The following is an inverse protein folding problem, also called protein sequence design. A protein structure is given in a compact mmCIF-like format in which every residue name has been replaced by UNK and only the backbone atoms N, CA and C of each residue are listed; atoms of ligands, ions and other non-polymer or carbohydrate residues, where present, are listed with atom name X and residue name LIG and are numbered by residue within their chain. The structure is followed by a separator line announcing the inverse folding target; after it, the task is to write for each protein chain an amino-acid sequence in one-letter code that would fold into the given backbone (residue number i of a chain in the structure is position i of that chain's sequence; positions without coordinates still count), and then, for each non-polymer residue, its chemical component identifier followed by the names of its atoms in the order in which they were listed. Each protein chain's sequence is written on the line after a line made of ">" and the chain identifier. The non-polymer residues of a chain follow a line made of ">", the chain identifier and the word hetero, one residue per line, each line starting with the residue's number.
data_IF_414053668748
#
_entry.id   IF_414053668748
#
_cell.length_a   1.000
_cell.length_b   1.000
_cell.length_c   1.000
_cell.angle_alpha   90.00
_cell.angle_beta   90.00
_cell.angle_gamma   90.00
#
_symmetry.space_group_name_H-M   'P 1'
#
loop_
_entity.id
_entity.type
_entity.pdbx_description
1 polymer ?
#
# COMPACT_ATOMS: atom_id res chain seq x y z
N UNK A 1 7.45 10.93 -16.97
CA UNK A 1 6.27 12.31 -16.16
C UNK A 1 6.14 12.08 -14.27
N UNK A 2 7.35 11.32 -14.05
CA UNK A 2 7.35 10.82 -12.58
C UNK A 2 8.88 11.34 -12.09
N UNK A 3 8.74 12.17 -11.02
CA UNK A 3 9.97 12.95 -10.25
C UNK A 3 10.03 12.01 -9.14
N UNK A 4 11.05 11.52 -8.75
CA UNK A 4 11.59 11.09 -7.59
C UNK A 4 11.69 11.69 -6.04
N UNK A 5 11.15 11.62 -5.24
CA UNK A 5 11.55 12.38 -3.64
C UNK A 5 12.37 11.32 -2.91
N UNK A 6 11.91 10.06 -3.19
CA UNK A 6 12.50 8.59 -2.46
C UNK A 6 12.51 7.61 -2.90
N UNK A 7 13.04 6.67 -3.95
CA UNK A 7 13.10 5.42 -4.79
C UNK A 7 14.02 4.59 -3.82
N UNK A 8 13.71 3.65 -2.98
CA UNK A 8 14.13 2.79 -2.30
C UNK A 8 13.98 1.53 -3.04
N UNK A 9 13.09 1.65 -3.95
CA UNK A 9 12.75 0.14 -4.39
C UNK A 9 11.83 -0.92 -3.45
N UNK A 10 10.77 0.18 -2.95
CA UNK A 10 9.87 -0.31 -2.15
C UNK A 10 8.73 -1.07 -2.64
N UNK A 11 8.12 -1.66 -2.25
CA UNK A 11 7.09 -2.39 -3.04
C UNK A 11 5.55 -1.64 -2.70
N UNK A 12 5.53 -0.21 -1.93
CA UNK A 12 4.60 1.04 -1.79
C UNK A 12 5.08 1.92 -2.40
N UNK A 13 3.57 2.87 -2.66
CA UNK A 13 4.63 3.95 -3.31
C UNK A 13 3.38 4.79 -3.16
N UNK A 14 3.87 6.18 -2.53
CA UNK A 14 2.85 7.57 -2.94
C UNK A 14 3.21 8.57 -3.82
N UNK A 15 2.09 8.52 -4.49
CA UNK A 15 2.23 9.57 -5.73
C UNK A 15 1.51 10.91 -5.66
N UNK A 16 2.06 11.43 -5.56
CA UNK A 16 1.72 13.13 -5.66
C UNK A 16 0.84 13.64 -6.95
N UNK A 17 0.01 14.10 -7.15
CA UNK A 17 -0.77 14.85 -8.08
C UNK A 17 -1.01 15.87 -8.27
N UNK A 18 -0.29 16.98 -8.96
CA UNK A 18 -0.39 18.66 -8.40
C UNK A 18 -1.41 19.22 -9.59
N UNK A 19 -1.80 20.28 -8.93
CA UNK A 19 -2.74 21.08 -9.48
C UNK A 19 -2.79 22.07 -10.98
N UNK A 20 -3.59 22.91 -11.89
CA UNK A 20 -3.71 23.64 -12.62
C UNK A 20 -2.33 24.44 -12.12
N UNK A 21 -1.67 25.31 -13.65
CA UNK A 21 -0.58 25.60 -13.55
C UNK A 21 0.53 25.12 -11.97
N UNK A 22 0.35 24.06 -11.78
CA UNK A 22 1.66 23.62 -10.81
C UNK A 22 2.62 22.69 -11.21
N UNK A 23 4.05 22.51 -10.75
CA UNK A 23 4.86 21.39 -10.93
C UNK A 23 5.31 20.90 -9.48
N UNK A 24 5.99 20.36 -9.19
CA UNK A 24 6.77 20.27 -7.67
C UNK A 24 6.56 21.11 -6.76
N UNK A 25 6.75 22.60 -7.26
CA UNK A 25 6.62 23.76 -6.67
C UNK A 25 5.68 24.11 -5.94
N UNK A 26 4.43 22.92 -6.24
CA UNK A 26 3.06 23.02 -5.84
C UNK A 26 2.81 22.53 -4.14
N UNK A 27 3.99 21.54 -4.07
CA UNK A 27 4.55 21.09 -3.24
C UNK A 27 4.89 21.96 -2.20
N UNK A 28 6.07 23.16 -2.16
CA UNK A 28 6.62 23.59 -1.33
C UNK A 28 6.35 24.75 -0.70
N UNK A 29 6.07 24.40 0.79
CA UNK A 29 6.49 25.63 1.83
C UNK A 29 7.52 26.71 1.47
N UNK A 30 8.59 26.02 1.39
CA UNK A 30 9.91 26.76 1.14
C UNK A 30 10.78 26.19 0.22
N UNK A 31 12.05 26.31 0.02
CA UNK A 31 13.05 25.60 -0.81
C UNK A 31 13.84 24.55 -0.04
N UNK A 32 13.78 24.34 1.20
CA UNK A 32 13.93 23.41 1.82
C UNK A 32 13.21 22.16 2.00
N UNK A 33 11.81 22.77 2.42
CA UNK A 33 10.90 22.33 3.04
C UNK A 33 9.52 21.88 2.31
N UNK A 34 9.16 20.65 1.61
CA UNK A 34 7.86 19.97 0.66
C UNK A 34 7.44 19.29 1.33
N UNK A 35 6.04 19.53 0.82
CA UNK A 35 5.06 18.14 1.42
C UNK A 35 5.84 16.46 1.41
N UNK A 36 5.87 16.32 0.42
CA UNK A 36 6.27 14.87 -0.60
C UNK A 36 7.56 14.65 0.50
N UNK A 37 8.50 15.71 0.76
CA UNK A 37 9.87 15.95 1.76
C UNK A 37 9.38 15.65 3.10
N UNK A 38 8.60 16.06 3.77
CA UNK A 38 8.43 15.73 5.38
C UNK A 38 7.56 14.58 5.15
N UNK A 39 7.11 14.01 4.36
CA UNK A 39 6.49 12.43 4.79
C UNK A 39 7.49 11.32 4.46
N UNK A 40 8.80 11.54 3.44
CA UNK A 40 9.97 10.95 3.25
C UNK A 40 10.62 11.01 4.04
N UNK A 41 10.90 11.36 5.19
CA UNK A 41 11.52 12.15 6.32
C UNK A 41 11.19 11.21 7.31
N UNK A 42 9.54 11.37 8.00
CA UNK A 42 9.30 10.74 8.60
C UNK A 42 9.09 9.28 8.52
N UNK A 43 9.79 8.67 9.66
CA UNK A 43 9.80 6.76 9.75
C UNK A 43 8.87 6.46 9.68
N UNK A 44 7.54 6.44 10.11
CA UNK A 44 6.56 5.66 9.94
C UNK A 44 6.32 5.40 8.40
N UNK A 45 6.52 6.54 7.31
CA UNK A 45 6.30 6.91 6.22
C UNK A 45 7.11 6.10 5.37
N UNK A 46 8.27 7.05 5.47
CA UNK A 46 9.22 6.61 4.76
C UNK A 46 10.23 4.92 4.63
N UNK A 47 10.03 4.70 6.17
CA UNK A 47 10.80 3.30 6.25
C UNK A 47 9.30 2.36 5.05
N UNK A 48 8.14 3.20 4.38
CA UNK A 48 7.28 1.66 4.48
C UNK A 48 7.01 2.36 2.48
N UNK A 49 7.06 3.88 1.98
CA UNK A 49 6.67 4.50 0.86
C UNK A 49 7.68 4.71 0.02
N UNK A 50 8.02 4.50 -1.06
CA UNK A 50 8.66 5.51 -1.98
C UNK A 50 7.90 6.52 -2.41
N UNK A 51 8.25 7.89 -2.52
CA UNK A 51 7.63 8.81 -2.87
C UNK A 51 7.75 9.72 -4.05
N UNK A 52 6.89 9.61 -4.78
CA UNK A 52 6.93 10.49 -6.28
C UNK A 52 6.00 11.23 -6.59
N UNK A 53 6.57 12.11 -7.60
CA UNK A 53 5.30 13.45 -8.18
C UNK A 53 5.41 13.31 -9.81
N UNK A 54 4.12 12.76 -9.81
CA UNK A 54 3.54 13.34 -11.48
C UNK A 54 3.10 14.79 -11.59
N UNK A 55 4.49 14.85 -12.65
CA UNK A 55 4.55 16.21 -12.92
C UNK A 55 4.18 16.33 -14.69
N UNK A 56 3.20 17.20 -14.74
CA UNK A 56 2.78 17.56 -16.10
C UNK A 56 2.27 18.80 -16.60
N UNK A 57 2.74 19.55 -17.78
CA UNK A 57 2.64 20.45 -17.86
C UNK A 57 1.58 21.12 -18.16
N UNK A 58 1.06 21.74 -17.28
CA UNK A 58 0.13 23.22 -16.90
C UNK A 58 0.68 24.64 -16.78
N UNK A 59 0.55 25.36 -17.73
CA UNK A 59 1.00 26.66 -18.04
C UNK A 59 1.71 27.51 -16.61
N UNK A 60 2.72 27.08 -16.06
CA UNK A 60 3.41 27.64 -15.50
C UNK A 60 5.15 27.52 -15.36
N UNK A 61 5.67 26.65 -16.17
CA UNK A 61 6.70 25.78 -16.59
C UNK A 61 7.92 26.96 -17.26
N UNK A 62 7.78 27.90 -16.31
CA UNK A 62 8.93 29.22 -17.02
C UNK A 62 9.80 28.79 -15.72
N UNK A 63 10.41 27.78 -15.80
CA UNK A 63 12.20 27.70 -15.10
C UNK A 63 13.04 26.33 -15.24
N UNK A 64 12.97 25.87 -16.42
CA UNK A 64 13.97 25.43 -17.02
C UNK A 64 14.78 25.52 -18.45
N UNK A 65 15.83 26.67 -17.59
CA UNK A 65 16.74 27.80 -18.97
C UNK A 65 16.20 29.07 -18.44
N UNK A 66 17.04 29.50 -17.73
CA UNK A 66 17.27 31.30 -17.85
C UNK A 66 19.25 31.07 -18.11
N UNK A 67 19.26 30.34 -19.35
CA UNK A 67 20.49 30.84 -20.03
C UNK A 67 20.50 31.71 -21.00
N UNK A 68 20.59 33.23 -20.24
CA UNK A 68 20.25 34.40 -21.36
C UNK A 68 21.84 34.02 -21.90
N UNK A 69 21.23 33.64 -23.89
CA UNK A 69 22.83 34.31 -24.06
C UNK A 69 22.43 33.55 -25.74
N UNK A 70 23.09 34.53 -26.66
CA UNK A 70 22.89 34.11 -27.85
C UNK A 70 23.06 32.75 -28.85
N UNK A 71 23.41 31.51 -28.03
CA UNK A 71 23.43 30.33 -28.38
C UNK A 71 22.18 29.52 -28.46
N UNK A 72 21.12 30.19 -27.61
CA UNK A 72 19.93 29.34 -27.98
C UNK A 72 19.28 29.20 -29.31
N UNK A 73 19.56 29.99 -30.45
CA UNK A 73 19.46 29.89 -31.95
C UNK A 73 19.63 28.73 -32.59
N UNK A 74 20.95 28.32 -32.46
CA UNK A 74 21.47 27.12 -32.90
C UNK A 74 21.19 25.60 -32.60
N UNK A 75 20.86 25.38 -31.50
CA UNK A 75 20.45 23.98 -31.05
C UNK A 75 18.84 23.67 -30.85
N UNK A 76 18.14 24.21 -31.71
CA UNK A 76 16.63 23.57 -32.28
C UNK A 76 16.12 22.40 -32.71
N UNK A 77 17.23 21.07 -32.04
CA UNK A 77 16.62 19.84 -32.55
C UNK A 77 15.44 20.00 -31.42
N UNK A 78 14.19 19.60 -32.03
CA UNK A 78 13.05 18.85 -32.15
C UNK A 78 12.64 18.97 -30.23
N UNK A 79 12.32 20.42 -30.33
CA UNK A 79 11.32 20.47 -28.99
C UNK A 79 10.08 19.93 -29.29
N UNK A 80 9.27 19.20 -28.54
CA UNK A 80 7.88 18.85 -28.63
C UNK A 80 7.63 20.17 -28.15
N UNK A 81 6.42 20.65 -28.91
CA UNK A 81 5.86 22.08 -28.41
C UNK A 81 5.27 21.50 -27.35
N UNK A 82 5.50 21.86 -26.14
CA UNK A 82 4.71 21.74 -25.06
C UNK A 82 2.96 22.61 -25.22
N UNK A 83 1.71 22.06 -25.09
CA UNK A 83 0.67 21.87 -25.21
C UNK A 83 0.21 21.80 -23.90
N UNK A 84 -0.82 23.14 -23.50
CA UNK A 84 -2.10 22.29 -22.55
C UNK A 84 -2.89 20.98 -23.08
N UNK A 85 -2.76 20.06 -22.45
CA UNK A 85 -3.64 18.91 -22.83
C UNK A 85 -4.98 19.28 -22.17
N UNK A 86 -5.87 18.61 -22.28
CA UNK A 86 -7.31 18.28 -21.57
C UNK A 86 -7.09 17.59 -20.24
N UNK A 87 -7.79 17.42 -19.39
CA UNK A 87 -7.53 16.75 -18.18
C UNK A 87 -7.72 15.27 -18.74
N UNK A 88 -8.46 14.59 -19.17
CA UNK A 88 -8.86 13.55 -20.27
C UNK A 88 -7.53 13.01 -20.52
N UNK A 89 -6.79 13.95 -21.20
CA UNK A 89 -5.16 13.25 -21.87
C UNK A 89 -4.62 13.48 -20.57
N UNK A 90 -4.14 14.33 -20.01
CA UNK A 90 -3.46 14.07 -18.61
C UNK A 90 -3.62 12.81 -17.84
N UNK A 91 -5.09 12.29 -17.54
CA UNK A 91 -5.85 11.17 -16.99
C UNK A 91 -4.89 9.97 -18.01
N UNK A 92 -5.02 9.99 -19.11
CA UNK A 92 -4.60 8.80 -20.14
C UNK A 92 -2.72 8.48 -19.74
N UNK A 93 -2.25 9.70 -19.61
CA UNK A 93 -0.82 9.91 -19.40
C UNK A 93 -0.45 9.17 -17.95
N UNK A 94 -1.69 9.82 -16.86
CA UNK A 94 -0.92 9.24 -15.70
C UNK A 94 -1.11 7.53 -15.89
N UNK A 95 -2.32 7.58 -16.39
CA UNK A 95 -2.76 5.82 -16.45
C UNK A 95 -1.85 4.74 -16.96
N UNK A 96 -0.96 5.38 -17.94
CA UNK A 96 -0.14 4.77 -19.00
C UNK A 96 1.66 4.79 -17.57
N UNK A 97 1.91 6.02 -17.37
CA UNK A 97 2.60 5.87 -16.22
C UNK A 97 2.84 4.56 -15.00
N UNK A 98 1.39 4.42 -14.52
CA UNK A 98 1.04 4.06 -13.79
C UNK A 98 1.17 2.31 -14.13
N UNK A 99 1.25 2.49 -15.17
CA UNK A 99 0.63 0.60 -15.93
C UNK A 99 2.00 0.13 -16.64
N UNK A 100 3.02 1.08 -16.66
CA UNK A 100 4.49 1.23 -17.51
C UNK A 100 5.59 1.12 -16.33
N UNK A 101 5.46 2.10 -15.81
CA UNK A 101 6.51 3.08 -15.40
C UNK A 101 6.68 2.31 -13.72
N UNK A 102 5.53 2.32 -13.18
CA UNK A 102 5.15 2.26 -12.00
C UNK A 102 4.20 1.03 -11.55
N UNK A 103 4.67 -0.23 -12.79
CA UNK A 103 3.93 -1.63 -12.86
C UNK A 103 4.53 -1.87 -11.17
N UNK A 104 5.60 -2.25 -11.09
CA UNK A 104 6.11 -3.30 -10.22
C UNK A 104 6.31 -2.55 -9.37
N UNK A 105 4.90 -1.12 -8.18
CA UNK A 105 4.53 -1.24 -7.25
C UNK A 105 2.73 -1.88 -7.05
N UNK A 106 3.61 -2.70 -5.82
CA UNK A 106 1.90 -3.85 -5.52
C UNK A 106 0.90 -2.74 -5.34
N UNK A 107 1.31 -1.34 -4.51
CA UNK A 107 0.10 -0.89 -3.39
C UNK A 107 0.90 1.00 -3.85
N UNK A 108 -0.53 1.57 -4.44
CA UNK A 108 0.06 3.01 -4.76
C UNK A 108 -1.26 3.74 -3.77
N UNK A 109 -0.59 4.90 -3.29
CA UNK A 109 -1.65 5.39 -2.23
C UNK A 109 -1.49 7.04 -2.84
N UNK A 110 -2.88 8.01 -3.99
CA UNK A 110 -2.85 9.02 -4.40
C UNK A 110 -3.04 10.21 -3.90
N UNK A 111 -2.21 11.02 -3.89
CA UNK A 111 -2.10 12.72 -2.78
C UNK A 111 -2.35 13.30 -3.66
N UNK A 112 -3.51 13.95 -4.28
CA UNK A 112 -3.83 14.83 -5.11
C UNK A 112 -4.26 16.14 -4.40
N UNK A 113 -4.12 17.75 -5.34
CA UNK A 113 -4.46 18.62 -5.30
C UNK A 113 -5.12 19.41 -5.98
N UNK A 114 -6.59 19.71 -5.86
CA UNK A 114 -7.50 20.64 -6.53
C UNK A 114 -7.25 19.72 -8.38
N UNK A 115 -6.78 20.58 -9.30
CA UNK A 115 -7.56 19.34 -10.33
C UNK A 115 -6.65 18.27 -10.97
N UNK A 116 -5.37 17.84 -10.18
CA UNK A 116 -4.91 17.16 -9.86
C UNK A 116 -5.61 15.96 -9.48
N UNK A 117 -6.45 15.88 -8.33
CA UNK A 117 -7.61 15.08 -8.38
C UNK A 117 -8.76 14.57 -8.84
N UNK A 118 -9.34 15.43 -9.82
CA UNK A 118 -9.70 15.15 -10.82
C UNK A 118 -9.81 14.15 -11.85
N UNK A 119 -8.00 14.52 -12.20
CA UNK A 119 -7.05 13.64 -12.92
C UNK A 119 -6.86 12.55 -12.34
N UNK A 120 -6.97 12.48 -11.25
CA UNK A 120 -6.62 10.64 -10.88
C UNK A 120 -7.57 10.16 -10.07
N UNK A 121 -9.37 10.91 -10.26
CA UNK A 121 -10.31 10.27 -10.22
C UNK A 121 -10.71 9.68 -11.60
N UNK A 122 -10.32 10.27 -12.96
CA UNK A 122 -10.94 9.23 -14.05
C UNK A 122 -9.92 8.62 -13.74
N UNK A 123 -8.60 8.62 -14.31
CA UNK A 123 -7.76 7.42 -13.91
C UNK A 123 -8.48 6.43 -13.57
N UNK A 124 -8.45 6.44 -11.95
CA UNK A 124 -9.35 5.15 -11.25
C UNK A 124 -10.62 4.50 -11.90
N UNK A 125 -11.23 5.32 -12.27
CA UNK A 125 -12.49 5.41 -12.85
C UNK A 125 -12.31 4.36 -13.84
N UNK A 126 -11.22 4.83 -14.91
CA UNK A 126 -11.07 3.72 -16.21
C UNK A 126 -10.83 2.49 -15.89
N UNK A 127 -9.58 2.52 -14.58
CA UNK A 127 -9.02 1.13 -14.26
C UNK A 127 -10.51 0.15 -14.13
N UNK A 128 -10.86 1.06 -12.73
CA UNK A 128 -12.48 0.06 -12.45
C UNK A 128 -13.18 -0.47 -13.88
N UNK A 129 -13.23 0.38 -14.89
CA UNK A 129 -14.21 0.33 -15.72
C UNK A 129 -14.29 -0.84 -16.75
N UNK A 130 -12.84 -0.89 -16.92
CA UNK A 130 -11.72 -1.99 -18.01
C UNK A 130 -11.67 -2.95 -16.60
N UNK A 131 -12.13 -3.40 -15.70
CA UNK A 131 -12.01 -4.12 -14.82
C UNK A 131 -11.03 -4.87 -14.44
N UNK A 132 -9.88 -3.81 -14.40
CA UNK A 132 -8.66 -4.19 -14.31
C UNK A 132 -7.65 -4.33 -12.57
N UNK A 133 -7.44 -5.46 -12.36
CA UNK A 133 -6.59 -5.18 -11.12
C UNK A 133 -5.67 -3.98 -10.94
N UNK A 134 -6.49 -3.62 -9.57
CA UNK A 134 -5.54 -2.52 -9.55
C UNK A 134 -4.99 -2.07 -7.75
N UNK A 135 -3.45 -1.94 -8.56
CA UNK A 135 -2.53 -1.59 -7.70
C UNK A 135 -3.15 -0.30 -6.86
N UNK A 136 -3.73 0.63 -6.94
CA UNK A 136 -4.28 1.97 -6.31
C UNK A 136 -5.42 1.06 -4.92
N UNK A 137 -4.33 1.79 -3.56
CA UNK A 137 -5.41 1.09 -2.47
C UNK A 137 -5.76 2.26 -2.01
N UNK A 138 -5.32 3.62 -2.23
CA UNK A 138 -5.87 4.99 -1.39
C UNK A 138 -5.84 6.01 -2.68
N UNK A 139 -6.94 7.03 -2.20
CA UNK A 139 -6.93 8.40 -2.50
C UNK A 139 -6.93 9.34 -1.58
N UNK A 140 -6.05 10.40 -1.37
CA UNK A 140 -6.65 11.54 -0.62
C UNK A 140 -6.40 12.72 -1.26
N UNK A 141 -8.01 13.33 -1.26
CA UNK A 141 -7.79 14.79 -1.85
C UNK A 141 -7.69 15.72 -0.89
N UNK A 142 -7.02 16.99 -1.24
CA UNK A 142 -6.92 18.18 -1.23
C UNK A 142 -7.87 19.28 -1.92
N UNK A 143 -8.47 19.63 -0.99
CA UNK A 143 -8.93 21.40 -1.84
C UNK A 143 -9.84 20.54 -3.49
N UNK A 144 -9.96 19.16 -3.65
CA UNK A 144 -10.23 18.98 -4.91
C UNK A 144 -11.85 19.15 -5.36
N UNK A 145 -12.03 19.85 -6.68
CA UNK A 145 -13.61 20.40 -7.01
C UNK A 145 -13.82 19.18 -7.73
N UNK A 146 -14.66 17.93 -6.42
CA UNK A 146 -14.95 17.06 -6.70
C UNK A 146 -17.03 17.03 -7.23
N UNK A 147 -17.07 18.41 -7.04
CA UNK A 147 -18.78 18.37 -7.42
C UNK A 147 -18.46 20.04 -8.21
N UNK A 148 -19.47 20.40 -9.66
CA UNK A 148 -19.99 21.58 -10.15
C UNK A 148 -19.54 22.92 -9.07
N UNK A 149 -17.53 22.74 -9.26
CA UNK A 149 -17.28 24.17 -8.62
C UNK A 149 -17.66 25.13 -9.66
N UNK A 150 -18.05 26.33 -9.07
CA UNK A 150 -18.12 27.35 -9.97
C UNK A 150 -16.46 27.45 -10.75
N UNK A 151 -16.27 26.92 -11.28
CA UNK A 151 -14.91 26.45 -11.81
C UNK A 151 -14.67 28.27 -12.76
N UNK A 152 -15.81 29.07 -12.74
CA UNK A 152 -15.56 30.59 -12.95
C UNK A 152 -14.14 31.02 -11.56
N UNK A 153 -14.05 31.01 -10.44
CA UNK A 153 -13.17 30.95 -9.45
C UNK A 153 -11.72 30.51 -9.98
N UNK A 154 -11.70 29.50 -10.96
CA UNK A 154 -10.17 28.98 -10.87
C UNK A 154 -9.37 29.87 -12.05
N UNK A 155 -10.17 30.60 -12.55
CA UNK A 155 -9.33 31.55 -13.68
C UNK A 155 -9.05 32.55 -12.92
N UNK A 156 -8.90 32.97 -11.45
CA UNK A 156 -8.17 33.82 -10.65
C UNK A 156 -6.70 32.94 -10.78
N UNK A 157 -6.84 31.99 -10.88
CA UNK A 157 -5.24 31.00 -10.69
C UNK A 157 -4.74 30.79 -11.87
N UNK A 158 -5.60 31.28 -13.16
CA UNK A 158 -5.01 31.48 -14.59
C UNK A 158 -4.28 32.65 -15.01
N UNK A 159 -3.30 32.92 -15.63
CA UNK A 159 -3.12 34.52 -16.36
C UNK A 159 -4.08 34.63 -17.26
N UNK A 160 -4.47 35.99 -17.63
CA UNK A 160 -5.66 36.56 -18.17
C UNK A 160 -5.65 36.16 -19.64
N UNK A 161 -4.33 35.77 -19.99
CA UNK A 161 -3.69 35.57 -21.86
C UNK A 161 -4.14 34.02 -22.11
N UNK A 162 -4.55 33.44 -20.83
CA UNK A 162 -4.69 32.11 -21.27
C UNK A 162 -6.31 31.70 -22.25
N UNK A 163 -5.98 31.98 -23.50
CA UNK A 163 -7.20 31.30 -23.99
C UNK A 163 -7.20 30.17 -23.88
N UNK A 164 -8.10 28.82 -23.78
CA UNK A 164 -8.23 27.74 -23.64
C UNK A 164 -7.40 26.88 -22.45
N UNK A 165 -8.24 27.28 -21.28
CA UNK A 165 -8.24 26.54 -19.44
C UNK A 165 -9.98 26.10 -20.33
N UNK A 166 -10.62 25.08 -21.14
CA UNK A 166 -11.92 25.52 -21.40
C UNK A 166 -12.77 24.98 -20.10
N UNK A 167 -12.68 25.71 -19.21
CA UNK A 167 -13.55 25.62 -17.86
C UNK A 167 -14.72 25.32 -17.82
N UNK A 168 -15.20 25.26 -19.21
CA UNK A 168 -17.19 24.68 -19.21
C UNK A 168 -16.97 23.02 -19.65
N UNK A 169 -15.48 22.58 -20.61
CA UNK A 169 -15.25 21.41 -20.85
C UNK A 169 -15.07 20.82 -19.20
N UNK A 170 -14.18 20.80 -18.27
CA UNK A 170 -13.70 21.05 -16.85
C UNK A 170 -15.32 20.67 -15.99
N UNK A 171 -16.51 21.44 -16.15
CA UNK A 171 -17.31 21.20 -15.50
C UNK A 171 -18.41 20.12 -15.55
N UNK A 172 -18.42 20.23 -17.15
CA UNK A 172 -19.01 18.73 -17.58
C UNK A 172 -18.82 17.22 -17.09
N UNK A 173 -17.40 17.62 -17.42
CA UNK A 173 -16.22 16.10 -16.89
C UNK A 173 -16.56 16.25 -15.30
N UNK A 174 -16.98 17.05 -14.48
CA UNK A 174 -16.45 17.08 -13.39
C UNK A 174 -18.17 16.38 -12.92
N UNK A 175 -19.29 16.64 -13.16
CA UNK A 175 -20.56 16.37 -12.84
C UNK A 175 -20.50 14.68 -13.34
N UNK A 176 -20.26 14.37 -14.51
CA UNK A 176 -20.02 13.36 -15.34
C UNK A 176 -19.58 12.21 -14.48
N UNK A 177 -18.47 13.05 -14.24
CA UNK A 177 -17.12 11.89 -13.14
C UNK A 177 -17.50 11.40 -11.72
N UNK A 178 -18.53 12.58 -10.99
CA UNK A 178 -19.04 12.12 -9.85
C UNK A 178 -19.70 11.27 -9.97
N UNK A 179 -20.72 11.39 -10.69
CA UNK A 179 -21.76 10.32 -11.44
C UNK A 179 -21.34 8.75 -11.32
N UNK A 180 -20.03 8.81 -12.12
CA UNK A 180 -19.22 7.66 -11.97
C UNK A 180 -18.72 7.02 -11.02
N UNK A 181 -18.42 8.13 -10.57
CA UNK A 181 -17.52 7.63 -8.87
C UNK A 181 -18.62 6.95 -8.26
N UNK A 182 -19.78 7.48 -7.62
CA UNK A 182 -20.94 7.18 -6.61
C UNK A 182 -21.29 5.90 -7.55
N UNK A 183 -21.71 5.49 -8.41
CA UNK A 183 -22.00 4.31 -9.38
C UNK A 183 -21.15 3.16 -9.42
N UNK A 184 -19.73 3.62 -8.74
CA UNK A 184 -18.73 2.40 -8.74
C UNK A 184 -18.05 2.81 -7.21
N UNK A 185 -19.03 2.86 -6.75
CA UNK A 185 -18.29 3.37 -5.02
C UNK A 185 -17.91 1.94 -4.36
N UNK A 186 -18.11 1.05 -4.61
CA UNK A 186 -17.63 -0.70 -3.78
C UNK A 186 -16.13 -1.08 -4.51
N UNK A 187 -15.97 -0.78 -5.82
CA UNK A 187 -14.49 -0.99 -6.69
C UNK A 187 -13.91 0.17 -6.28
N UNK A 188 -14.17 1.43 -5.92
CA UNK A 188 -12.71 1.86 -5.58
C UNK A 188 -11.99 2.08 -3.99
N UNK A 189 -10.96 2.93 -4.55
CA UNK A 189 -9.94 2.59 -3.69
C UNK A 189 -10.40 3.52 -2.23
N UNK A 190 -9.97 3.12 -1.17
CA UNK A 190 -10.12 3.77 0.10
C UNK A 190 -10.02 5.09 0.14
N UNK A 191 -11.24 6.32 -0.03
CA UNK A 191 -10.90 7.73 -0.44
C UNK A 191 -10.83 8.67 0.69
N UNK A 192 -10.19 9.29 1.40
CA UNK A 192 -10.26 10.48 2.02
C UNK A 192 -10.33 11.86 1.97
N UNK A 193 -10.79 12.58 2.07
CA UNK A 193 -10.90 14.40 1.88
C UNK A 193 -10.62 15.10 2.60
N UNK A 194 -9.75 16.19 2.06
CA UNK A 194 -8.85 17.55 3.33
C UNK A 194 -9.80 18.32 2.30
N UNK A 195 -10.65 19.69 3.07
CA UNK A 195 -11.18 20.54 2.76
C UNK A 195 -10.29 21.33 3.40
N UNK A 196 -10.14 23.04 3.36
CA UNK A 196 -9.25 24.43 3.96
C UNK A 196 -10.59 25.12 4.50
N UNK A 197 -10.46 25.31 5.66
CA UNK A 197 -11.79 26.27 5.48
C UNK A 197 -11.81 27.60 5.54
N UNK A 198 -11.23 28.20 4.71
CA UNK A 198 -10.82 29.49 4.21
C UNK A 198 -10.71 29.21 2.38
N UNK A 199 -10.68 28.13 2.14
CA UNK A 199 -10.50 28.18 0.56
C UNK A 199 -12.03 29.27 -0.03
N UNK A 200 -11.35 29.83 -1.20
CA UNK A 200 -11.98 30.81 -1.52
C UNK A 200 -11.89 30.60 -3.28
N UNK A 201 -11.73 29.19 -3.56
CA UNK A 201 -11.55 28.74 -5.06
C UNK A 201 -12.24 27.63 -5.23
N UNK A 202 -12.55 26.36 -4.26
CA UNK A 202 -12.88 25.48 -3.72
C UNK A 202 -13.97 25.18 -2.94
N UNK A 203 -15.11 25.72 -2.82
CA UNK A 203 -16.04 25.70 -1.88
C UNK A 203 -16.16 24.13 -1.20
N UNK A 204 -16.72 24.07 0.31
CA UNK A 204 -16.85 23.21 0.79
C UNK A 204 -17.77 21.85 0.02
N UNK A 205 -19.22 22.29 -0.41
CA UNK A 205 -19.56 21.71 -1.35
C UNK A 205 -18.68 20.62 -2.36
N UNK A 206 -18.01 21.99 -3.00
CA UNK A 206 -17.58 21.26 -3.77
C UNK A 206 -16.67 20.28 -3.86
N UNK A 207 -15.58 20.51 -2.52
CA UNK A 207 -14.29 19.81 -2.22
C UNK A 207 -15.10 18.24 -1.28
N UNK A 208 -15.63 18.41 -1.45
CA UNK A 208 -16.99 16.74 -0.84
C UNK A 208 -17.47 16.32 -1.81
N UNK A 209 -17.78 15.01 -2.05
CA UNK A 209 -18.58 14.15 -2.46
C UNK A 209 -20.02 14.45 -1.83
N UNK A 210 -21.04 14.49 -2.67
CA UNK A 210 -22.45 14.43 -1.96
C UNK A 210 -22.77 12.92 -0.69
N UNK A 211 -22.29 11.71 -1.09
CA UNK A 211 -21.64 11.08 0.26
C UNK A 211 -20.94 10.48 0.64
N UNK A 212 -20.03 11.57 0.82
CA UNK A 212 -18.79 11.78 1.92
C UNK A 212 -19.67 11.37 2.75
N UNK A 213 -19.47 10.29 3.54
CA UNK A 213 -19.16 10.16 5.34
C UNK A 213 -18.48 11.15 6.04
N UNK A 214 -18.97 11.60 7.09
CA UNK A 214 -18.19 12.40 8.09
C UNK A 214 -16.91 12.15 8.43
N UNK A 215 -16.69 10.91 8.57
CA UNK A 215 -15.64 10.24 8.84
C UNK A 215 -14.15 10.01 7.91
N UNK A 216 -14.91 10.15 6.71
CA UNK A 216 -13.60 10.35 5.43
C UNK A 216 -13.23 11.55 4.55
N UNK A 217 -13.42 13.03 5.78
CA UNK A 217 -13.46 14.16 5.49
C UNK A 217 -12.75 14.94 6.71
N UNK A 218 -11.83 15.77 6.52
CA UNK A 218 -11.41 16.50 7.60
C UNK A 218 -10.92 18.05 7.20
N UNK A 219 -11.56 18.88 8.02
CA UNK A 219 -11.63 20.41 7.89
C UNK A 219 -10.11 20.59 8.01
N UNK A 220 -9.62 21.63 7.85
CA UNK A 220 -8.28 21.91 8.04
C UNK A 220 -8.27 24.12 7.96
N UNK A 221 -7.30 24.40 8.78
CA UNK A 221 -7.43 25.74 8.68
C UNK A 221 -6.46 26.70 7.56
N UNK A 222 -6.87 26.51 6.60
CA UNK A 222 -5.82 26.36 4.96
C UNK A 222 -6.78 27.07 4.37
N UNK A 223 -5.81 27.72 3.33
CA UNK A 223 -6.84 28.15 1.93
C UNK A 223 -6.23 27.24 0.88
N UNK A 224 -7.08 27.67 -0.47
CA UNK A 224 -6.67 26.55 -1.82
C UNK A 224 -5.56 26.13 -2.11
N UNK A 225 -4.52 26.71 -1.65
CA UNK A 225 -3.04 26.50 -2.21
C UNK A 225 -1.64 26.45 -0.70
N UNK A 226 -2.21 27.23 0.51
CA UNK A 226 -1.48 26.37 1.64
C UNK A 226 -1.82 25.29 2.44
N UNK A 227 -3.35 24.74 1.80
CA UNK A 227 -3.25 23.09 1.91
C UNK A 227 -2.27 21.96 1.87
N UNK A 228 -1.78 22.71 0.46
CA UNK A 228 -0.53 21.30 0.10
C UNK A 228 1.01 21.92 0.19
N UNK A 229 0.68 22.59 1.76
CA UNK A 229 2.07 23.29 2.07
C UNK A 229 2.60 23.43 3.43
N UNK A 230 2.24 21.88 4.14
CA UNK A 230 2.12 22.11 5.37
C UNK A 230 3.55 23.01 5.38
N UNK A 231 3.86 23.64 6.89
CA UNK A 231 5.54 23.96 6.75
C UNK A 231 6.18 23.42 7.75
N UNK A 232 5.67 21.85 8.55
CA UNK A 232 6.27 21.24 9.05
C UNK A 232 5.55 20.07 9.66
N UNK A 233 5.75 18.96 10.14
CA UNK A 233 5.33 17.46 10.90
C UNK A 233 4.32 17.76 11.92
N UNK A 234 4.31 18.82 12.17
CA UNK A 234 3.02 19.24 13.54
C UNK A 234 2.43 20.12 12.50
N UNK A 235 1.84 20.38 11.39
CA UNK A 235 1.13 21.63 10.75
C UNK A 235 0.13 20.29 10.38
N UNK A 236 -1.54 20.87 10.71
CA UNK A 236 -2.92 19.74 11.26
C UNK A 236 -3.07 19.29 10.04
N UNK A 237 -2.25 19.49 9.03
CA UNK A 237 -2.73 19.14 7.28
C UNK A 237 -1.59 17.71 7.28
N UNK A 238 -0.45 17.93 7.58
CA UNK A 238 0.22 16.80 7.72
C UNK A 238 -0.11 15.33 8.07
N UNK A 239 -0.64 16.37 9.41
CA UNK A 239 -0.83 14.99 10.89
C UNK A 239 -2.01 14.38 10.07
N UNK A 240 -2.91 15.25 9.74
CA UNK A 240 -4.52 14.32 8.95
C UNK A 240 -4.12 13.63 7.91
N UNK A 241 -3.12 14.11 6.75
CA UNK A 241 -2.40 13.02 5.89
C UNK A 241 -2.08 11.79 6.49
N UNK A 242 -1.06 11.98 7.39
CA UNK A 242 -0.14 11.15 7.67
C UNK A 242 -1.47 9.89 8.78
N UNK A 243 -2.47 10.37 9.04
CA UNK A 243 -3.17 9.73 9.86
C UNK A 243 -4.10 8.19 8.61
N UNK A 244 -4.36 9.19 7.95
CA UNK A 244 -5.29 8.92 6.60
C UNK A 244 -4.00 7.80 5.45
N UNK A 245 -2.96 8.25 5.34
CA UNK A 245 -2.08 7.40 5.00
C UNK A 245 -1.93 5.65 5.71
N UNK A 246 -1.32 6.11 7.08
CA UNK A 246 -1.80 5.02 8.37
C UNK A 246 -2.85 4.01 7.85
N UNK A 247 -3.95 4.67 8.34
CA UNK A 247 -5.58 4.11 7.93
C UNK A 247 -5.69 2.88 6.58
N UNK A 248 -5.79 4.06 5.55
CA UNK A 248 -5.25 3.50 3.99
C UNK A 248 -4.55 2.21 4.00
N UNK A 249 -3.09 2.59 4.63
CA UNK A 249 -2.48 1.33 4.53
C UNK A 249 -2.84 -0.05 5.68
N UNK A 250 -3.39 0.07 6.50
CA UNK A 250 -3.89 -1.03 7.34
C UNK A 250 -5.18 -1.44 6.77
N UNK A 251 -6.09 -0.59 6.62
CA UNK A 251 -7.28 -1.19 5.77
C UNK A 251 -7.24 -2.06 4.48
N UNK A 252 -6.70 -1.70 3.34
CA UNK A 252 -6.36 -1.92 2.08
C UNK A 252 -5.81 -3.40 2.55
N UNK A 253 -6.75 -4.45 1.46
CA UNK A 253 -6.24 -5.70 1.34
C UNK A 253 -4.52 -5.88 0.52
N UNK A 254 -4.08 -6.88 1.69
CA UNK A 254 -2.41 -6.64 1.16
C UNK A 254 -2.39 -8.41 0.40
N UNK A 255 -1.63 -8.24 -0.74
CA UNK A 255 -1.83 -9.49 -1.36
C UNK A 255 -0.81 -10.38 -1.11
N UNK A 256 -0.98 -11.80 -1.02
CA UNK A 256 -0.38 -13.04 -0.65
C UNK A 256 -0.52 -13.54 -1.51
N UNK A 257 0.67 -14.42 -2.34
CA UNK A 257 0.63 -15.53 -3.10
C UNK A 257 1.64 -16.59 -2.69
N UNK A 258 0.46 -17.76 -2.52
CA UNK A 258 1.26 -18.99 -2.64
C UNK A 258 2.24 -19.20 -3.04
N UNK A 259 3.71 -19.61 -2.83
CA UNK A 259 4.54 -19.58 -3.61
C UNK A 259 4.89 -21.37 -3.55
N UNK A 260 5.21 -21.71 -4.54
CA UNK A 260 5.70 -23.48 -4.39
C UNK A 260 7.33 -23.50 -4.00
N UNK A 261 7.28 -24.50 -2.89
CA UNK A 261 8.95 -24.54 -2.34
C UNK A 261 9.63 -25.85 -3.22
N UNK A 262 10.54 -25.27 -3.11
CA UNK A 262 11.85 -26.08 -3.73
C UNK A 262 12.80 -26.39 -2.65
N UNK A 263 12.82 -27.72 -2.15
CA UNK A 263 14.04 -28.49 -1.04
C UNK A 263 15.70 -28.44 -1.85
N UNK A 264 16.14 -27.26 -1.40
CA UNK A 264 17.05 -27.10 -1.32
C UNK A 264 18.39 -27.98 0.16
N UNK A 265 17.17 -28.35 0.74
CA UNK A 265 17.96 -28.09 2.45
C UNK A 265 18.51 -27.36 3.00
N UNK A 266 17.24 -26.02 2.56
CA UNK A 266 17.52 -24.74 3.36
C UNK A 266 16.75 -25.20 4.73
N UNK A 267 15.91 -25.63 4.86
CA UNK A 267 15.63 -25.82 6.10
C UNK A 267 15.77 -27.14 7.39
N UNK A 268 16.77 -28.05 6.87
CA UNK A 268 17.11 -29.53 7.51
C UNK A 268 17.68 -29.31 8.87
N UNK A 269 18.45 -28.33 9.27
CA UNK A 269 18.96 -27.16 11.05
C UNK A 269 17.55 -26.61 10.91
N UNK A 270 16.59 -26.28 10.60
CA UNK A 270 15.18 -25.89 11.41
C UNK A 270 15.35 -26.41 12.80
N UNK A 271 14.77 -26.26 13.84
CA UNK A 271 14.20 -26.51 14.68
C UNK A 271 13.08 -27.17 14.75
N UNK A 272 11.87 -26.90 13.92
CA UNK A 272 11.00 -27.58 13.66
C UNK A 272 11.09 -28.41 12.71
N UNK A 273 11.61 -29.27 11.99
CA UNK A 273 12.45 -30.33 10.49
C UNK A 273 12.85 -31.20 12.17
N UNK A 274 14.15 -30.27 13.14
CA UNK A 274 14.48 -31.16 13.58
C UNK A 274 13.40 -32.26 15.05
N UNK A 275 12.95 -31.21 15.44
CA UNK A 275 11.44 -32.06 16.27
C UNK A 275 10.69 -33.02 15.76
N UNK A 276 10.57 -32.90 14.02
CA UNK A 276 9.86 -34.16 13.30
C UNK A 276 10.87 -35.32 13.05
N UNK A 277 12.17 -35.09 13.06
CA UNK A 277 13.45 -36.15 12.63
C UNK A 277 13.43 -36.81 14.31
N UNK A 278 13.11 -36.14 15.22
CA UNK A 278 13.07 -37.07 16.84
C UNK A 278 11.74 -37.52 16.59
N UNK A 279 10.82 -37.54 16.34
CA UNK A 279 9.42 -38.30 15.99
C UNK A 279 8.87 -39.18 15.12
N UNK A 280 10.61 -38.84 14.45
CA UNK A 280 10.04 -39.81 12.91
C UNK A 280 8.68 -39.69 12.47
N UNK A 281 8.41 -38.70 11.80
CA UNK A 281 8.18 -38.01 10.69
C UNK A 281 8.11 -38.20 9.90
N UNK A 282 6.91 -39.41 8.71
CA UNK A 282 7.13 -39.71 7.68
C UNK A 282 7.63 -38.06 6.49
N UNK A 283 8.66 -38.48 6.27
CA UNK A 283 9.72 -37.41 5.13
C UNK A 283 8.35 -36.56 3.84
N UNK A 284 7.61 -37.24 3.81
CA UNK A 284 6.27 -36.67 2.56
C UNK A 284 5.48 -35.66 3.52
N UNK A 285 5.01 -35.79 4.89
CA UNK A 285 4.52 -35.11 5.79
C UNK A 285 5.76 -33.53 5.90
N UNK A 286 7.07 -34.10 6.06
CA UNK A 286 7.78 -33.35 6.54
C UNK A 286 8.44 -32.22 5.58
N UNK A 287 7.99 -32.14 4.47
CA UNK A 287 8.22 -31.74 3.01
C UNK A 287 6.79 -30.97 2.86
N UNK A 288 5.99 -31.21 3.17
CA UNK A 288 4.84 -30.32 3.51
C UNK A 288 4.80 -29.24 4.38
N UNK A 289 5.25 -29.68 5.55
CA UNK A 289 5.68 -28.32 6.68
C UNK A 289 6.67 -27.60 6.22
N UNK A 290 7.73 -28.32 5.23
CA UNK A 290 8.89 -27.39 4.68
C UNK A 290 7.91 -26.04 3.94
N UNK A 291 7.21 -26.38 3.09
CA UNK A 291 6.41 -25.47 2.02
C UNK A 291 5.58 -24.72 2.82
N UNK A 292 4.94 -25.71 4.16
CA UNK A 292 3.74 -24.32 4.80
C UNK A 292 5.07 -23.36 5.81
N UNK A 293 5.87 -23.65 6.17
CA UNK A 293 6.62 -22.66 6.79
C UNK A 293 7.26 -21.76 5.87
N UNK A 294 7.69 -22.48 4.29
CA UNK A 294 7.98 -21.33 3.51
C UNK A 294 7.01 -20.21 3.41
N UNK A 295 6.29 -20.23 3.22
CA UNK A 295 4.55 -19.28 2.49
C UNK A 295 4.45 -18.45 3.35
N UNK A 296 4.96 -18.90 4.90
CA UNK A 296 4.36 -18.12 6.24
C UNK A 296 5.57 -17.26 6.85
N UNK A 297 7.15 -17.95 6.26
CA UNK A 297 8.05 -16.73 6.31
C UNK A 297 7.65 -15.51 4.96
N UNK A 298 7.23 -16.00 3.63
CA UNK A 298 6.66 -15.35 3.15
C UNK A 298 5.75 -14.15 3.24
N UNK A 299 4.83 -14.33 3.77
CA UNK A 299 3.67 -13.42 4.90
C UNK A 299 3.98 -12.97 5.54
N UNK A 300 4.91 -13.45 6.55
CA UNK A 300 5.40 -12.38 7.68
C UNK A 300 6.21 -11.31 6.93
N UNK A 301 6.84 -11.71 6.21
CA UNK A 301 7.45 -10.31 5.70
C UNK A 301 6.77 -9.04 4.76
N UNK A 302 5.79 -9.77 4.77
CA UNK A 302 4.68 -8.80 4.57
C UNK A 302 3.96 -8.22 5.44
N UNK A 303 3.90 -8.54 6.46
CA UNK A 303 3.15 -8.28 7.55
C UNK A 303 3.99 -8.04 9.13
N UNK A 304 4.49 -6.32 8.16
CA UNK A 304 5.86 -6.68 9.06
C UNK A 304 5.56 -5.11 10.48
N UNK A 305 4.10 -4.65 10.19
CA UNK A 305 3.75 -3.48 11.07
C UNK A 305 3.74 -3.84 12.07
N UNK A 306 3.58 -3.04 13.34
CA UNK A 306 2.96 -3.57 15.31
C UNK A 306 1.95 -3.77 14.58
N UNK A 307 0.86 -3.01 14.67
CA UNK A 307 -0.63 -3.42 14.30
C UNK A 307 -0.59 -4.78 13.72
N UNK A 308 0.15 -5.26 12.24
CA UNK A 308 0.33 -6.38 11.76
C UNK A 308 0.93 -7.78 12.93
N UNK A 309 1.73 -7.23 13.23
CA UNK A 309 2.27 -8.28 14.46
C UNK A 309 1.94 -8.34 15.69
N UNK A 310 0.58 -7.36 15.98
CA UNK A 310 -0.56 -7.86 17.01
C UNK A 310 -1.38 -8.62 16.32
N UNK A 311 -2.15 -8.11 15.23
CA UNK A 311 -2.91 -9.56 14.50
C UNK A 311 -2.72 -10.84 14.34
N UNK A 312 -1.27 -10.72 13.98
CA UNK A 312 -0.79 -12.10 14.01
C UNK A 312 -0.39 -13.03 15.42
N UNK A 313 0.15 -12.09 16.58
CA UNK A 313 -0.06 -12.43 17.74
C UNK A 313 -1.04 -13.12 17.68
N UNK A 314 -2.30 -12.73 17.97
CA UNK A 314 -3.56 -13.32 18.49
C UNK A 314 -3.83 -14.65 17.63
N UNK A 315 -3.48 -14.43 16.46
CA UNK A 315 -3.74 -15.78 15.20
C UNK A 315 -2.53 -16.43 15.77
N UNK A 316 -1.76 -16.50 16.23
CA UNK A 316 -0.50 -17.59 16.93
C UNK A 316 -0.80 -18.15 18.11
N UNK A 317 -1.64 -16.92 18.87
CA UNK A 317 -2.11 -18.08 20.43
C UNK A 317 -3.30 -19.33 20.14
N UNK A 318 -3.85 -18.60 19.14
CA UNK A 318 -5.33 -19.45 18.39
C UNK A 318 -4.49 -20.86 17.75
N UNK A 319 -3.60 -20.46 17.11
CA UNK A 319 -3.12 -21.56 16.41
C UNK A 319 -2.29 -22.32 17.80
N UNK A 320 -1.75 -22.14 18.49
CA UNK A 320 -1.24 -22.87 19.38
C UNK A 320 -1.78 -23.33 20.13
N UNK A 321 -3.13 -22.69 20.69
CA UNK A 321 -4.30 -23.56 21.49
C UNK A 321 -4.97 -24.67 20.38
N UNK A 322 -4.90 -24.78 19.42
CA UNK A 322 -5.23 -25.64 18.43
C UNK A 322 -4.41 -27.10 18.81
N UNK A 323 -3.37 -26.70 18.66
CA UNK A 323 -2.20 -27.83 18.87
C UNK A 323 -2.15 -28.41 19.86
N UNK A 324 -2.33 -27.65 21.33
CA UNK A 324 -2.30 -27.95 22.66
C UNK A 324 -3.64 -29.30 22.71
N UNK A 325 -4.37 -28.54 22.27
CA UNK A 325 -5.91 -29.68 22.66
C UNK A 325 -5.82 -30.99 21.48
N UNK A 326 -5.14 -31.14 20.54
CA UNK A 326 -4.83 -32.32 19.64
C UNK A 326 -3.32 -33.09 20.48
N UNK A 327 -2.61 -32.08 21.23
CA UNK A 327 -1.45 -33.32 21.71
C UNK A 327 -1.96 -33.62 23.30
N UNK A 328 -3.07 -33.02 23.70
CA UNK A 328 -3.52 -33.82 24.74
C UNK A 328 -4.32 -34.85 24.42
N UNK A 329 -4.82 -34.78 23.64
CA UNK A 329 -5.55 -36.31 23.02
C UNK A 329 -4.61 -37.41 22.12
N UNK A 330 -3.22 -36.53 21.74
CA UNK A 330 -2.13 -37.29 21.30
C UNK A 330 -1.58 -38.47 22.16
N UNK A 331 -1.29 -38.03 23.52
CA UNK A 331 -1.25 -38.14 24.90
C UNK A 331 -1.61 -39.66 25.48
N UNK A 332 -2.89 -38.97 25.41
CA UNK A 332 -4.21 -39.69 25.80
C UNK A 332 -4.39 -41.23 25.44
N UNK A 333 -4.51 -41.25 24.03
CA UNK A 333 -4.93 -42.14 23.43
C UNK A 333 -3.60 -42.88 22.26
N UNK A 334 -2.30 -42.48 22.60
CA UNK A 334 -0.96 -43.11 22.13
C UNK A 334 -0.96 -43.24 20.62
N UNK A 335 -1.17 -42.25 19.87
CA UNK A 335 -1.69 -41.83 18.33
C UNK A 335 -0.65 -42.19 18.22
N UNK A 336 0.24 -42.04 16.75
CA UNK A 336 1.16 -41.91 15.97
C UNK A 336 1.76 -40.41 15.56
N UNK A 337 3.22 -40.04 15.93
CA UNK A 337 3.08 -38.88 15.42
C UNK A 337 2.91 -38.41 13.82
N UNK A 338 2.80 -38.66 13.36
CA UNK A 338 2.19 -38.61 11.79
C UNK A 338 1.10 -38.45 11.68
N UNK A 339 0.00 -39.19 12.50
CA UNK A 339 -1.45 -39.10 12.74
C UNK A 339 -1.99 -37.73 13.15
N UNK A 340 -1.07 -37.66 14.34
CA UNK A 340 -1.19 -36.36 15.00
C UNK A 340 -0.84 -35.17 14.33
N UNK A 341 0.20 -35.08 14.14
CA UNK A 341 0.53 -33.95 12.66
C UNK A 341 -0.40 -33.50 11.97
N UNK A 342 -1.10 -34.40 11.02
CA UNK A 342 -1.92 -34.46 10.28
C UNK A 342 -3.75 -34.32 10.67
N UNK A 343 -3.68 -34.92 12.23
CA UNK A 343 -4.56 -34.36 12.80
C UNK A 343 -4.70 -32.44 13.44
N UNK A 344 -3.53 -31.61 13.89
CA UNK A 344 -3.42 -30.48 13.80
C UNK A 344 -3.38 -29.96 12.63
N UNK A 345 -3.29 -30.52 11.29
CA UNK A 345 -3.43 -29.95 9.98
C UNK A 345 -4.86 -29.69 9.57
N UNK A 346 -5.50 -30.69 9.99
CA UNK A 346 -6.83 -30.46 9.49
C UNK A 346 -7.48 -30.10 10.55
N UNK A 347 -7.29 -29.85 11.89
CA UNK A 347 -8.05 -29.10 12.49
C UNK A 347 -8.01 -27.46 12.33
N UNK A 348 -6.26 -27.21 11.56
CA UNK A 348 -6.54 -25.60 11.21
C UNK A 348 -6.92 -25.68 10.29
N UNK A 349 -7.23 -26.63 9.09
CA UNK A 349 -8.47 -26.11 8.02
C UNK A 349 -9.65 -26.47 8.06
N UNK A 350 -10.06 -26.68 9.12
CA UNK A 350 -11.80 -26.71 9.42
C UNK A 350 -11.76 -25.38 10.19
N UNK A 351 -10.96 -24.81 11.02
CA UNK A 351 -10.92 -23.57 11.74
C UNK A 351 -10.90 -22.38 11.26
N UNK A 352 -10.03 -22.49 10.01
CA UNK A 352 -9.73 -21.58 8.48
C UNK A 352 -10.87 -20.65 8.92
N UNK A 353 -11.97 -20.66 8.53
CA UNK A 353 -12.82 -19.89 8.39
C UNK A 353 -13.77 -19.82 9.70
N UNK A 354 -13.50 -20.10 10.80
CA UNK A 354 -14.30 -19.70 11.80
C UNK A 354 -13.41 -19.08 12.82
N UNK A 355 -12.60 -19.74 13.76
CA UNK A 355 -12.13 -19.73 15.03
C UNK A 355 -11.02 -18.74 14.87
N UNK A 356 -9.95 -19.37 13.43
CA UNK A 356 -8.80 -18.64 12.89
C UNK A 356 -9.12 -18.09 12.10
N UNK A 357 -10.85 -17.07 11.60
CA UNK A 357 -10.93 -16.02 10.62
C UNK A 357 -10.80 -14.96 11.51
N UNK A 358 -9.26 -14.40 10.26
CA UNK A 358 -8.68 -13.53 10.89
C UNK A 358 -8.88 -12.19 10.09
N UNK A 359 -8.52 -10.84 10.79
CA UNK A 359 -8.77 -9.34 9.78
C UNK A 359 -8.08 -9.37 8.78
N UNK A 360 -7.18 -10.48 8.58
CA UNK A 360 -6.00 -10.77 7.46
C UNK A 360 -6.41 -11.82 6.75
N UNK A 361 -7.73 -10.86 5.82
CA UNK A 361 -8.32 -11.78 4.64
C UNK A 361 -7.66 -12.41 3.61
N UNK A 362 -6.12 -12.07 3.71
CA UNK A 362 -5.32 -12.89 2.49
C UNK A 362 -4.53 -13.79 2.94
N UNK A 363 -4.81 -14.26 4.65
CA UNK A 363 -4.06 -15.37 4.72
C UNK A 363 -4.72 -16.40 4.59
N UNK A 364 -4.84 -17.40 4.17
CA UNK A 364 -4.99 -18.59 3.49
C UNK A 364 -4.63 -19.76 4.50
N UNK A 365 -5.18 -20.75 4.64
CA UNK A 365 -4.96 -22.25 5.40
C UNK A 365 -3.50 -22.57 5.27
N UNK A 366 -2.77 -22.52 4.50
CA UNK A 366 -0.95 -22.97 4.27
C UNK A 366 -0.57 -22.38 5.12
N UNK A 367 -0.47 -20.55 4.58
CA UNK A 367 -0.41 -19.58 5.97
C UNK A 367 -0.45 -20.45 7.29
N UNK A 368 -1.54 -21.04 7.54
CA UNK A 368 -1.85 -20.44 9.35
C UNK A 368 -1.37 -22.27 9.25
N UNK A 369 -1.04 -23.71 8.29
CA UNK A 369 -0.37 -24.39 8.91
C UNK A 369 0.70 -23.88 9.28
N UNK A 370 1.44 -22.75 7.82
CA UNK A 370 3.17 -22.65 8.25
C UNK A 370 3.08 -22.24 9.53
N UNK A 371 2.44 -20.93 10.20
CA UNK A 371 2.62 -20.65 11.36
C UNK A 371 2.52 -21.55 12.29
N UNK A 372 2.05 -22.67 12.44
CA UNK A 372 2.51 -23.80 13.17
C UNK A 372 3.51 -24.16 13.34
N UNK A 373 4.07 -24.07 12.41
CA UNK A 373 5.61 -24.39 12.24
C UNK A 373 6.79 -23.41 12.81
N UNK A 374 6.14 -22.46 12.49
CA UNK A 374 6.93 -20.78 12.63
C UNK A 374 7.44 -21.17 14.41
N UNK A 375 5.87 -21.40 15.36
CA UNK A 375 5.87 -21.71 16.53
C UNK A 375 6.53 -22.81 16.91
N UNK A 376 6.92 -23.95 16.35
CA UNK A 376 7.88 -25.15 16.71
C UNK A 376 9.01 -24.47 16.16
N UNK A 377 9.48 -24.08 15.71
CA UNK A 377 11.06 -23.48 15.26
C UNK A 377 11.81 -22.46 16.20
N UNK A 378 11.17 -23.21 17.63
CA UNK A 378 12.51 -22.31 18.36
C UNK A 378 13.11 -23.71 19.20
N UNK A 379 14.11 -23.98 20.23
CA UNK A 379 14.39 -24.31 20.75
C UNK A 379 14.24 -24.52 22.18
N UNK A 380 13.01 -25.06 21.72
CA UNK A 380 12.05 -25.67 23.32
C UNK A 380 11.05 -26.41 23.30
N UNK A 381 10.32 -26.99 24.26
CA UNK A 381 9.23 -28.36 23.85
C UNK A 381 7.99 -27.70 23.76
N UNK A 382 7.87 -25.58 23.72
CA UNK A 382 6.53 -25.50 23.41
C UNK A 382 5.73 -26.55 22.53
N UNK A 383 6.25 -26.91 21.47
CA UNK A 383 5.00 -27.43 20.18
C UNK A 383 6.71 -28.47 19.71
N UNK A 384 5.86 -30.05 19.89
CA UNK A 384 6.80 -30.86 19.46
C UNK A 384 5.78 -32.05 19.16
N UNK A 385 6.39 -32.81 18.17
CA UNK A 385 5.27 -34.26 17.97
C UNK A 385 5.89 -35.70 18.23
N UNK A 386 6.27 -35.17 19.67
CA UNK A 386 7.03 -36.97 20.77
C UNK A 386 7.01 -36.28 21.57
N UNK A 387 7.24 -36.81 22.90
CA UNK A 387 7.16 -36.56 24.27
C UNK A 387 8.33 -37.08 24.50
N UNK A 388 9.30 -37.97 23.92
CA UNK A 388 10.89 -38.32 23.44
C UNK A 388 11.81 -36.79 23.10
N UNK A 389 11.29 -35.39 22.71
CA UNK A 389 11.53 -34.46 22.03
C UNK A 389 12.27 -33.69 23.55
N UNK A 390 13.06 -33.23 23.30
CA UNK A 390 13.98 -33.11 24.37
C UNK A 390 15.29 -31.90 23.47
N UNK A 391 15.30 -30.55 24.41
CA UNK A 391 16.40 -29.80 23.79
C UNK A 391 17.66 -30.28 23.44
N UNK A 392 18.47 -31.20 24.56
CA UNK A 392 19.41 -31.29 24.34
C UNK A 392 19.71 -32.32 22.94
N UNK A 393 18.68 -33.31 22.58
CA UNK A 393 18.75 -34.04 21.59
C UNK A 393 18.66 -33.20 20.15
N UNK A 394 17.50 -32.02 20.30
CA UNK A 394 17.67 -31.16 19.04
C UNK A 394 19.01 -30.39 19.08
N UNK A 395 19.91 -29.93 20.13
CA UNK A 395 21.12 -29.26 20.10
C UNK A 395 21.93 -30.49 19.35
N UNK A 396 22.11 -31.79 19.74
CA UNK A 396 22.92 -32.85 19.19
C UNK A 396 22.69 -33.16 18.24
N UNK A 397 21.44 -33.02 17.42
CA UNK A 397 21.27 -33.01 15.97
C UNK A 397 21.70 -32.12 15.31
N UNK A 398 21.61 -30.71 15.34
CA UNK A 398 21.37 -29.43 15.30
C UNK A 398 23.35 -29.49 14.54
N UNK A 399 24.30 -30.18 15.65
CA UNK A 399 25.52 -29.94 15.70
C UNK A 399 25.95 -30.94 14.76
N UNK A 400 25.93 -32.45 14.84
CA UNK A 400 26.14 -33.15 14.00
C UNK A 400 25.84 -32.72 12.35
N UNK A 401 25.12 -32.02 11.96
CA UNK A 401 24.12 -31.27 10.50
C UNK A 401 25.45 -30.66 10.26
N UNK A 402 26.03 -29.48 11.40
CA UNK A 402 27.16 -28.67 10.83
C UNK A 402 28.17 -29.30 10.74
N UNK A 403 28.72 -30.94 10.77
CA UNK A 403 30.20 -31.30 10.38
C UNK A 403 29.80 -32.20 9.48
N UNK A 404 28.92 -32.30 8.62
CA UNK A 404 28.88 -33.14 7.10
C UNK A 404 29.07 -32.10 6.21
N UNK A 405 29.11 -30.98 6.25
CA UNK A 405 29.80 -29.57 5.16
C UNK A 405 31.38 -29.77 5.62
#
# INVERSE_FOLDING_TARGET
>A
MVEWISHEKKDSLILFVHGLNGGLETWNFNKETSFPKLLAEDEDIGNVFDIACFNYFTKFTQTYAKTSGLWARIFSKKNKLERNLPTDEIAELLYTEIRVTLSDYSRIIIIAHSMGGVISKNLILKKVEHEEQSNIIGFISLAVPHFGAKLANITSMVSSNAQLVDLGLLSEATDTLNRRWINCSKKLPITRYVYGSHDTIVDKKSALPMDSERNNSIAVNEGHSSICKPENSSSTVFVAVKQFIQQINLEAPKKICVERFSDEKQYDNEYFVLKMIVADIHQDIAMHAKEYYYNAELARNIFTSDYDRKLLGHLYSKIREIYQEEYEQYIANSISPDKFIAAVHRRIAQEDKSSLDSLIKSLETIHKKGMLHQLANKNDRDIVWSSETSVETLEQLRRGNHEEK
#
